data_IF_209714909000
#
_entry.id   IF_209714909000
#
_cell.length_a   1.000
_cell.length_b   1.000
_cell.length_c   1.000
_cell.angle_alpha   90.00
_cell.angle_beta   90.00
_cell.angle_gamma   90.00
#
_symmetry.space_group_name_H-M   'P 1'
#
loop_
_entity.id
_entity.type
_entity.pdbx_description
1 polymer ?
#
# COMPACT_ATOMS: atom_id res chain seq x y z
N UNK A 1 -5.04 4.70 12.56
CA UNK A 1 -4.61 5.16 11.59
C UNK A 1 -2.65 5.38 11.66
N UNK A 2 -2.04 4.83 10.25
CA UNK A 2 -0.50 4.23 10.73
C UNK A 2 -0.09 5.50 10.27
N UNK A 3 0.33 6.29 11.50
CA UNK A 3 1.49 7.76 11.27
C UNK A 3 2.72 6.85 10.73
N UNK A 4 2.98 8.12 9.70
CA UNK A 4 4.24 7.65 8.78
C UNK A 4 4.24 6.83 7.99
N UNK A 5 3.19 6.29 7.63
CA UNK A 5 3.25 5.20 6.35
C UNK A 5 3.82 6.03 5.05
N UNK A 6 3.48 7.02 4.85
CA UNK A 6 4.20 7.69 4.04
C UNK A 6 5.49 8.04 3.97
N UNK A 7 6.52 7.92 4.67
CA UNK A 7 7.89 8.61 5.12
C UNK A 7 8.35 6.86 4.67
N UNK A 8 7.52 5.69 5.43
CA UNK A 8 8.42 4.09 5.60
C UNK A 8 7.72 4.06 3.65
N UNK A 9 7.20 4.30 3.22
CA UNK A 9 6.56 3.68 2.03
C UNK A 9 7.86 4.22 0.53
N UNK A 10 8.10 5.69 1.32
CA UNK A 10 9.08 6.50 0.48
C UNK A 10 10.69 6.07 0.30
N UNK A 11 10.67 5.92 1.89
CA UNK A 11 12.29 4.98 1.92
C UNK A 11 12.44 3.43 1.13
N UNK A 12 11.30 2.87 1.25
CA UNK A 12 11.54 1.46 -0.02
C UNK A 12 11.38 1.61 -0.78
N UNK A 13 10.67 2.81 -1.27
CA UNK A 13 10.19 3.17 -2.83
C UNK A 13 11.85 3.55 -3.41
N UNK A 14 12.57 3.95 -2.85
CA UNK A 14 13.88 4.83 -3.31
C UNK A 14 14.97 3.84 -3.04
N UNK A 15 14.89 2.72 -1.37
CA UNK A 15 15.73 1.78 -1.81
C UNK A 15 15.69 0.87 -2.82
N UNK A 16 14.32 0.53 -3.64
CA UNK A 16 13.89 -0.13 -4.58
C UNK A 16 14.87 0.21 -5.94
N UNK A 17 14.85 1.57 -6.12
CA UNK A 17 15.03 2.34 -7.36
C UNK A 17 16.88 2.14 -7.12
N UNK A 18 17.25 2.37 -6.06
CA UNK A 18 18.70 2.21 -5.91
C UNK A 18 19.48 0.80 -6.05
N UNK A 19 18.73 -0.08 -5.69
CA UNK A 19 18.93 -1.21 -5.72
C UNK A 19 18.69 -1.61 -7.54
N UNK A 20 17.54 -1.57 -8.28
CA UNK A 20 17.60 -2.06 -9.50
C UNK A 20 17.60 -0.90 -10.70
N UNK A 21 17.72 0.47 -10.39
CA UNK A 21 18.12 1.29 -11.21
C UNK A 21 16.60 2.02 -11.79
N UNK A 22 15.52 1.28 -11.77
CA UNK A 22 13.94 1.92 -11.99
C UNK A 22 13.03 2.04 -10.81
N UNK A 23 12.44 2.69 -11.24
CA UNK A 23 10.81 2.41 -10.23
C UNK A 23 10.02 1.60 -11.10
N UNK A 24 9.19 0.73 -9.77
CA UNK A 24 8.90 -0.41 -10.06
C UNK A 24 6.89 -0.01 -10.52
N UNK A 25 6.59 -0.88 -11.62
CA UNK A 25 6.01 -0.58 -12.98
C UNK A 25 4.23 -0.80 -12.00
N UNK A 26 5.35 -2.08 -11.08
CA UNK A 26 3.64 -2.24 -10.40
C UNK A 26 3.82 -2.45 -8.87
N UNK A 27 2.92 -2.68 -7.96
CA UNK A 27 2.86 -1.97 -6.56
C UNK A 27 1.95 -2.93 -6.21
N UNK A 28 2.05 -3.98 -5.04
CA UNK A 28 1.16 -5.16 -4.94
C UNK A 28 0.87 -4.42 -2.98
N UNK A 29 0.51 -3.96 -2.40
CA UNK A 29 0.17 -3.84 -0.97
C UNK A 29 -0.91 -5.08 -0.22
N UNK A 30 -0.49 -5.37 0.55
CA UNK A 30 -0.77 -6.76 1.77
C UNK A 30 -1.25 -5.54 2.85
N UNK A 31 -2.74 -5.18 3.54
CA UNK A 31 -2.95 -4.78 4.45
C UNK A 31 -3.77 -5.76 5.39
N UNK A 32 -2.80 -5.79 6.67
CA UNK A 32 -3.25 -6.74 7.26
C UNK A 32 -3.80 -5.94 8.42
N UNK A 33 -5.01 -6.59 9.58
CA UNK A 33 -5.06 -5.61 10.80
C UNK A 33 -6.19 -4.52 10.79
N UNK A 34 -7.32 -4.33 9.57
CA UNK A 34 -8.09 -3.70 9.55
C UNK A 34 -9.73 -4.40 9.91
N UNK A 35 -10.43 -3.56 10.17
CA UNK A 35 -11.66 -4.30 10.54
C UNK A 35 -12.73 -3.87 9.77
N UNK A 36 -13.76 -4.88 8.86
CA UNK A 36 -14.99 -4.12 7.93
C UNK A 36 -15.26 -3.38 7.44
N UNK A 37 -16.05 -2.60 8.76
CA UNK A 37 -16.21 -1.32 8.63
C UNK A 37 -15.23 -0.24 8.56
N UNK A 38 -14.15 -0.29 8.39
CA UNK A 38 -13.21 0.61 8.05
C UNK A 38 -12.48 0.29 6.70
N UNK A 39 -12.54 -0.65 5.69
CA UNK A 39 -12.40 -1.12 4.51
C UNK A 39 -11.91 -0.16 3.68
N UNK A 40 -12.93 0.69 3.80
CA UNK A 40 -13.40 2.23 2.48
C UNK A 40 -12.42 3.18 3.35
N UNK A 41 -12.50 3.71 4.47
CA UNK A 41 -12.04 4.75 4.76
C UNK A 41 -10.07 4.56 4.89
N UNK A 42 -10.04 3.18 5.42
CA UNK A 42 -8.67 2.82 5.52
C UNK A 42 -7.98 2.83 4.07
N UNK A 43 -8.60 2.08 2.88
CA UNK A 43 -8.25 2.56 1.43
C UNK A 43 -8.53 4.30 0.98
N UNK A 44 -9.03 4.60 1.35
CA UNK A 44 -8.94 6.12 0.60
C UNK A 44 -7.82 6.98 1.09
N UNK A 45 -7.42 6.56 2.59
CA UNK A 45 -6.38 7.34 3.46
C UNK A 45 -5.23 6.68 2.95
N UNK A 46 -4.96 5.57 3.08
CA UNK A 46 -3.73 4.79 2.64
C UNK A 46 -3.16 4.91 1.61
N UNK A 47 -4.31 4.64 0.53
CA UNK A 47 -3.96 4.92 -1.19
C UNK A 47 -3.55 6.16 -1.57
N UNK A 48 -4.66 7.21 -0.78
CA UNK A 48 -4.21 8.73 -1.28
C UNK A 48 -2.88 8.41 -0.79
N UNK A 49 -2.31 8.10 0.37
CA UNK A 49 -0.64 8.18 0.72
C UNK A 49 0.10 7.41 -0.10
N UNK A 50 -0.41 6.38 -0.24
CA UNK A 50 0.57 5.39 -1.54
C UNK A 50 0.83 6.65 -2.80
N UNK A 51 -0.56 7.43 -3.49
CA UNK A 51 -0.29 8.09 -4.90
C UNK A 51 0.99 9.30 -4.44
N UNK A 52 0.70 9.79 -3.18
CA UNK A 52 1.74 11.56 -2.77
C UNK A 52 3.14 10.95 -2.59
N UNK A 53 3.26 9.67 -1.92
CA UNK A 53 4.75 9.44 -1.90
C UNK A 53 5.08 9.08 -3.38
N UNK A 54 4.14 8.36 -4.44
CA UNK A 54 4.85 8.20 -5.96
C UNK A 54 5.15 9.52 -6.63
N UNK A 55 4.56 10.38 -5.86
CA UNK A 55 4.53 11.62 -6.71
C UNK A 55 5.65 12.18 -6.63
N UNK A 56 6.06 12.24 -4.85
CA UNK A 56 7.29 12.95 -4.70
C UNK A 56 8.84 12.26 -5.09
N UNK A 57 8.67 10.97 -5.51
CA UNK A 57 9.64 10.45 -6.40
C UNK A 57 9.96 11.14 -7.95
N UNK A 58 8.69 10.74 -8.43
CA UNK A 58 8.93 11.81 -9.68
C UNK A 58 7.78 12.20 -9.99
N UNK A 59 7.22 13.58 -10.70
CA UNK A 59 6.04 14.00 -11.23
C UNK A 59 4.62 13.32 -11.87
N UNK A 60 5.57 12.31 -13.00
CA UNK A 60 5.04 11.35 -13.92
C UNK A 60 4.79 10.03 -13.35
N UNK A 61 5.19 9.31 -11.97
CA UNK A 61 5.29 8.23 -11.72
C UNK A 61 3.98 7.57 -11.18
N UNK A 62 3.05 6.85 -12.33
CA UNK A 62 1.96 6.12 -11.81
C UNK A 62 1.91 5.20 -11.52
N UNK A 63 2.34 4.16 -10.94
CA UNK A 63 2.36 2.74 -10.96
C UNK A 63 0.56 2.10 -10.57
N UNK A 64 0.77 0.72 -11.17
CA UNK A 64 -0.10 0.21 -11.22
C UNK A 64 -0.53 -0.51 -9.52
N UNK A 65 -1.35 0.38 -8.45
CA UNK A 65 -1.28 -0.27 -7.31
C UNK A 65 -2.24 -1.19 -7.30
N UNK A 66 -2.37 -2.03 -6.66
CA UNK A 66 -3.06 -3.57 -6.36
C UNK A 66 -3.25 -3.23 -4.43
N UNK A 67 -4.47 -2.99 -4.00
CA UNK A 67 -4.37 -3.65 -2.98
C UNK A 67 -5.40 -3.98 -2.11
N UNK A 68 -5.06 -5.33 -0.83
CA UNK A 68 -5.36 -6.22 -0.20
C UNK A 68 -5.71 -5.79 0.93
N UNK A 69 -7.10 -6.27 1.39
CA UNK A 69 -6.71 -6.33 2.64
C UNK A 69 -6.81 -7.68 3.20
N UNK A 70 -6.01 -7.80 4.19
CA UNK A 70 -5.87 -9.02 4.58
C UNK A 70 -6.67 -9.10 5.93
N UNK A 71 -7.26 -10.50 6.09
CA UNK A 71 -8.19 -10.70 7.56
C UNK A 71 -8.70 -11.69 7.58
N UNK A 72 -7.54 -11.88 8.93
CA UNK A 72 -7.09 -13.42 9.27
C UNK A 72 -7.99 -13.85 10.65
N UNK A 73 -8.46 -12.51 10.91
CA UNK A 73 -9.82 -13.13 12.25
C UNK A 73 -11.37 -12.76 12.15
N UNK A 74 -11.38 -13.96 11.18
CA UNK A 74 -13.01 -13.67 10.49
C UNK A 74 -14.01 -15.26 11.00
N UNK A 75 -14.97 -15.30 11.16
CA UNK A 75 -16.01 -16.08 11.22
C UNK A 75 -16.08 -16.93 10.58
N UNK A 76 -15.96 -16.85 8.99
CA UNK A 76 -15.80 -18.15 7.86
C UNK A 76 -14.85 -18.87 8.12
N UNK A 77 -15.68 -20.27 8.19
CA UNK A 77 -15.18 -21.89 8.09
C UNK A 77 -15.78 -22.05 7.03
N UNK A 78 -14.74 -23.06 6.37
CA UNK A 78 -14.73 -23.86 5.24
C UNK A 78 -14.56 -25.27 5.85
N UNK A 79 -15.57 -26.11 5.10
CA UNK A 79 -15.13 -27.21 5.36
C UNK A 79 -15.37 -28.27 4.28
N UNK A 80 -14.68 -29.55 4.18
CA UNK A 80 -14.66 -30.47 3.04
C UNK A 80 -16.64 -31.46 2.81
#
# INVERSE_FOLDING_TARGET
LITGFIEQFSERLLEYIDVNGTAPKNIIVYRDGVSEGQFMQVLEEELSALRRACKSVATNYRPLITFIVVQKRHHARFFC
#
